data_IF_729248630768
#
_entry.id   IF_729248630768
#
_cell.length_a   1.000
_cell.length_b   1.000
_cell.length_c   1.000
_cell.angle_alpha   90.00
_cell.angle_beta   90.00
_cell.angle_gamma   90.00
#
_symmetry.space_group_name_H-M   'P 1'
#
loop_
_entity.id
_entity.type
_entity.pdbx_description
1 polymer ?
#
# COMPACT_ATOMS: atom_id res chain seq x y z
N UNK A 1 20.59 -3.67 22.56
CA UNK A 1 19.33 -4.22 21.84
C UNK A 1 18.40 -3.08 21.95
N UNK A 2 17.39 -3.55 22.20
CA UNK A 2 15.78 -2.16 21.93
C UNK A 2 16.04 -0.97 23.27
N UNK A 3 15.88 0.09 22.92
CA UNK A 3 16.11 0.89 24.30
C UNK A 3 14.48 1.35 24.90
N UNK A 4 14.87 1.27 26.16
CA UNK A 4 13.78 1.75 27.08
C UNK A 4 13.84 2.96 27.15
N UNK A 5 12.48 3.65 27.53
CA UNK A 5 12.65 5.66 27.33
C UNK A 5 11.45 5.79 28.56
N UNK A 6 11.80 5.92 29.54
CA UNK A 6 10.44 6.84 30.33
C UNK A 6 10.32 7.89 29.66
N UNK A 7 9.03 8.13 29.43
CA UNK A 7 8.42 9.60 28.88
C UNK A 7 8.69 10.50 29.75
N UNK A 8 9.26 11.79 29.48
CA UNK A 8 9.30 12.97 30.84
C UNK A 8 9.40 14.31 29.83
N UNK A 9 8.44 14.38 28.14
CA UNK A 9 7.80 15.18 27.46
C UNK A 9 9.05 15.71 26.56
N UNK A 10 10.22 14.74 26.92
CA UNK A 10 11.46 15.56 25.58
C UNK A 10 11.71 14.14 25.16
N UNK A 11 12.14 13.13 26.16
CA UNK A 11 12.88 11.96 25.24
C UNK A 11 12.24 10.95 24.02
N UNK A 12 11.17 11.07 24.62
CA UNK A 12 10.21 10.56 23.38
C UNK A 12 10.08 11.18 21.95
N UNK A 13 9.61 12.96 22.03
CA UNK A 13 9.76 13.32 21.05
C UNK A 13 11.39 13.19 19.97
N UNK A 14 12.24 13.35 20.81
CA UNK A 14 13.63 12.95 19.97
C UNK A 14 13.89 11.99 19.58
N UNK A 15 13.00 10.57 19.94
CA UNK A 15 12.95 8.84 19.59
C UNK A 15 11.75 9.40 18.27
N UNK A 16 10.86 10.37 18.44
CA UNK A 16 9.91 10.11 16.95
C UNK A 16 10.32 11.21 16.10
N UNK A 17 11.08 11.93 16.66
CA UNK A 17 11.95 12.61 15.15
C UNK A 17 12.81 11.64 14.82
N UNK A 18 13.64 11.28 15.38
CA UNK A 18 14.80 10.44 14.75
C UNK A 18 13.57 9.23 13.45
N UNK A 19 12.58 8.67 13.84
CA UNK A 19 11.98 7.62 12.71
C UNK A 19 11.64 8.71 11.59
N UNK A 20 11.00 9.66 12.03
CA UNK A 20 10.87 10.76 11.03
C UNK A 20 11.85 10.58 10.04
N UNK A 21 13.07 10.91 10.80
CA UNK A 21 14.22 11.26 9.81
C UNK A 21 14.84 10.43 8.58
N UNK A 22 14.20 9.13 9.78
CA UNK A 22 14.58 7.71 8.84
C UNK A 22 13.99 7.94 7.27
N UNK A 23 13.39 8.33 6.32
CA UNK A 23 12.69 8.28 5.58
C UNK A 23 13.42 9.29 4.80
N UNK A 24 13.93 10.27 5.00
CA UNK A 24 14.29 11.64 4.10
C UNK A 24 15.88 11.61 3.77
N UNK A 25 16.82 10.49 3.88
CA UNK A 25 17.94 10.23 4.32
C UNK A 25 18.47 9.48 2.55
N UNK A 26 17.40 8.65 2.56
CA UNK A 26 17.84 7.34 1.51
C UNK A 26 17.50 8.01 -0.08
N UNK A 27 17.06 9.25 -0.09
CA UNK A 27 16.40 9.48 -1.86
C UNK A 27 17.92 9.81 -2.84
N UNK A 28 18.83 10.65 -1.96
CA UNK A 28 19.58 11.80 -2.88
C UNK A 28 20.58 10.55 -3.46
N UNK A 29 21.16 9.74 -3.77
CA UNK A 29 21.97 8.75 -4.32
C UNK A 29 21.53 8.09 -5.63
N UNK A 30 19.95 7.35 -4.82
CA UNK A 30 19.22 6.48 -5.70
C UNK A 30 18.28 7.30 -6.97
N UNK A 31 17.64 8.59 -6.65
CA UNK A 31 17.29 9.15 -7.74
C UNK A 31 18.38 9.32 -9.01
N UNK A 32 19.03 9.47 -9.72
CA UNK A 32 20.03 9.82 -10.80
C UNK A 32 20.31 8.32 -11.21
N UNK A 33 20.26 7.34 -10.82
CA UNK A 33 20.10 6.55 -11.01
C UNK A 33 18.68 5.48 -11.67
N UNK A 34 17.88 5.64 -10.98
CA UNK A 34 16.42 5.73 -11.06
C UNK A 34 15.85 6.44 -12.04
N UNK A 35 16.15 7.52 -12.65
CA UNK A 35 15.93 8.46 -13.81
C UNK A 35 16.55 8.24 -14.72
N UNK A 36 17.61 7.98 -14.94
CA UNK A 36 18.89 6.86 -16.07
C UNK A 36 17.99 5.95 -16.60
N UNK A 37 17.52 4.70 -15.65
CA UNK A 37 16.78 3.29 -16.10
C UNK A 37 15.60 4.12 -16.83
N UNK A 38 14.94 4.95 -15.90
CA UNK A 38 13.26 5.31 -16.59
C UNK A 38 13.46 6.18 -18.50
N UNK A 39 14.39 6.67 -18.45
CA UNK A 39 14.70 7.37 -19.73
C UNK A 39 15.09 6.44 -20.79
N UNK A 40 16.12 5.20 -20.70
CA UNK A 40 16.41 4.23 -21.30
C UNK A 40 15.50 3.63 -21.28
N UNK A 41 14.51 2.95 -20.64
CA UNK A 41 13.51 2.25 -20.91
C UNK A 41 12.35 2.92 -21.66
N UNK A 42 12.41 4.21 -21.16
CA UNK A 42 11.01 4.89 -22.46
C UNK A 42 11.62 5.05 -23.96
N UNK A 43 13.02 5.42 -23.95
CA UNK A 43 13.42 5.55 -25.08
C UNK A 43 13.78 4.38 -25.94
N UNK A 44 14.10 2.80 -25.13
CA UNK A 44 14.54 1.62 -25.87
C UNK A 44 13.99 0.70 -25.23
N UNK A 45 12.73 0.74 -25.04
CA UNK A 45 11.93 -0.36 -24.67
C UNK A 45 12.15 -1.78 -24.13
N UNK A 46 11.45 -2.61 -24.94
CA UNK A 46 12.48 -3.86 -24.42
C UNK A 46 13.62 -4.50 -24.38
N UNK A 47 14.32 -3.66 -24.63
CA UNK A 47 15.71 -3.98 -24.75
C UNK A 47 16.70 -3.57 -23.77
N UNK A 48 16.07 -2.42 -23.08
CA UNK A 48 16.45 -1.96 -22.27
C UNK A 48 15.55 -2.71 -20.95
N UNK A 49 14.95 -2.84 -20.96
CA UNK A 49 14.61 -3.72 -19.70
C UNK A 49 15.29 -5.13 -19.82
N UNK A 50 15.46 -5.64 -21.09
CA UNK A 50 16.30 -7.04 -20.85
C UNK A 50 17.73 -6.93 -20.31
N UNK A 51 18.38 -5.48 -20.95
CA UNK A 51 19.68 -5.57 -20.64
C UNK A 51 19.47 -5.08 -18.89
N UNK A 52 18.47 -3.95 -18.36
CA UNK A 52 18.86 -4.24 -17.18
C UNK A 52 18.64 -5.65 -16.20
N UNK A 53 17.59 -6.25 -16.45
CA UNK A 53 17.22 -7.75 -15.75
C UNK A 53 18.42 -8.72 -15.66
N UNK A 54 19.43 -8.58 -17.20
CA UNK A 54 20.22 -9.22 -17.00
C UNK A 54 21.43 -8.76 -16.20
N UNK A 55 21.45 -7.73 -16.15
CA UNK A 55 22.62 -6.74 -15.14
C UNK A 55 22.35 -6.87 -13.46
N UNK A 56 20.88 -6.67 -13.13
CA UNK A 56 20.51 -6.95 -11.45
C UNK A 56 20.14 -8.71 -11.52
N UNK A 57 19.47 -9.11 -12.21
CA UNK A 57 19.22 -10.74 -12.12
C UNK A 57 19.84 -11.58 -12.28
N UNK A 58 20.98 -11.03 -12.69
CA UNK A 58 21.93 -12.07 -13.58
C UNK A 58 21.29 -13.14 -14.78
N UNK A 59 20.23 -13.12 -15.28
CA UNK A 59 19.49 -13.85 -15.99
C UNK A 59 18.04 -13.21 -16.86
N UNK A 60 17.92 -12.71 -17.85
CA UNK A 60 16.57 -12.81 -18.15
C UNK A 60 16.56 -14.09 -19.11
N UNK A 61 15.09 -14.03 -18.73
CA UNK A 61 14.11 -14.78 -19.97
C UNK A 61 13.93 -14.86 -21.64
N UNK A 62 14.10 -15.44 -22.18
CA UNK A 62 14.18 -15.30 -24.02
C UNK A 62 12.86 -14.47 -23.73
N UNK A 63 11.97 -15.01 -23.49
CA UNK A 63 10.08 -14.05 -23.48
C UNK A 63 10.33 -13.72 -22.24
N UNK A 64 9.85 -12.21 -21.70
CA UNK A 64 9.38 -11.71 -20.37
C UNK A 64 8.41 -11.77 -19.92
N UNK A 65 7.14 -12.52 -21.33
CA UNK A 65 5.95 -12.94 -20.55
C UNK A 65 5.89 -14.58 -20.63
N UNK A 66 5.15 -14.55 -19.59
CA UNK A 66 5.05 -16.48 -19.02
C UNK A 66 3.45 -16.55 -20.06
N UNK A 67 3.64 -18.09 -20.43
CA UNK A 67 2.70 -18.16 -21.17
C UNK A 67 1.51 -18.77 -20.46
N UNK A 68 0.43 -18.78 -20.68
CA UNK A 68 -0.91 -19.92 -19.67
C UNK A 68 -0.37 -21.24 -19.69
N UNK A 69 0.34 -21.74 -20.44
CA UNK A 69 0.75 -23.06 -20.48
C UNK A 69 2.01 -23.51 -19.43
N UNK A 70 2.39 -22.49 -19.02
CA UNK A 70 3.85 -22.58 -18.68
C UNK A 70 3.62 -21.84 -17.24
N UNK A 71 2.27 -21.72 -16.66
CA UNK A 71 2.14 -21.11 -15.48
C UNK A 71 1.44 -22.51 -14.67
N UNK A 72 0.69 -23.27 -15.65
CA UNK A 72 -0.30 -24.39 -15.21
C UNK A 72 1.05 -25.46 -15.17
N UNK A 73 2.40 -25.53 -15.67
CA UNK A 73 3.13 -26.28 -15.92
C UNK A 73 3.76 -26.64 -14.58
N UNK A 74 4.34 -24.71 -14.23
CA UNK A 74 5.09 -24.73 -13.08
C UNK A 74 4.23 -24.68 -11.94
N UNK A 75 2.95 -24.90 -11.86
CA UNK A 75 1.80 -24.78 -10.55
C UNK A 75 1.57 -26.00 -10.15
N UNK A 76 1.59 -26.97 -10.87
CA UNK A 76 1.71 -28.61 -11.20
C UNK A 76 2.58 -29.54 -9.80
N UNK A 77 3.67 -28.52 -9.99
CA UNK A 77 5.19 -28.81 -9.29
C UNK A 77 4.83 -28.15 -7.31
N UNK A 78 3.71 -27.47 -7.05
CA UNK A 78 3.65 -26.52 -6.20
C UNK A 78 2.89 -27.39 -4.83
N UNK A 79 3.64 -27.72 -3.48
CA UNK A 79 2.77 -28.67 -2.44
C UNK A 79 1.05 -28.14 -2.57
N UNK A 80 0.42 -29.21 -3.05
CA UNK A 80 -1.40 -29.38 -2.55
C UNK A 80 -1.76 -28.35 -1.56
N UNK A 81 -1.01 -28.71 -0.11
CA UNK A 81 -0.94 -28.28 0.92
C UNK A 81 -0.70 -26.48 0.73
N UNK A 82 -0.14 -26.31 0.15
CA UNK A 82 -0.03 -24.35 0.04
C UNK A 82 -1.12 -23.78 -0.91
N UNK A 83 -0.89 -24.92 -1.92
CA UNK A 83 -2.04 -24.44 -2.58
C UNK A 83 -3.63 -24.39 -1.99
N UNK A 84 -4.05 -25.38 -1.12
CA UNK A 84 -4.81 -24.80 -0.46
C UNK A 84 -5.27 -23.94 0.37
N UNK A 85 -3.64 -23.77 1.12
CA UNK A 85 -3.52 -22.66 2.31
C UNK A 85 -4.43 -21.05 1.44
N UNK A 86 -3.62 -21.07 0.38
CA UNK A 86 -3.77 -19.71 -0.75
C UNK A 86 -4.97 -19.65 -0.90
N UNK A 87 -5.68 -20.74 -1.60
CA UNK A 87 -7.22 -20.60 -1.55
C UNK A 87 -7.94 -19.78 -0.63
N UNK A 88 -8.02 -20.56 0.84
CA UNK A 88 -8.33 -19.62 1.94
C UNK A 88 -8.27 -18.38 2.21
N UNK A 89 -7.07 -18.33 1.87
CA UNK A 89 -6.40 -16.70 2.66
C UNK A 89 -6.89 -15.30 1.41
N UNK A 90 -7.26 -16.50 -0.42
CA UNK A 90 -8.00 -15.32 -1.02
C UNK A 90 -9.23 -15.42 -1.01
N UNK A 91 -9.80 -16.22 -0.36
CA UNK A 91 -11.19 -16.40 -0.03
C UNK A 91 -11.54 -15.27 1.26
N UNK A 92 -10.48 -15.42 2.17
CA UNK A 92 -10.74 -14.42 3.37
C UNK A 92 -11.01 -12.68 2.62
N UNK A 93 -9.61 -12.69 1.66
CA UNK A 93 -9.57 -11.55 1.60
C UNK A 93 -10.83 -11.05 0.67
N UNK A 94 -11.05 -11.93 0.08
CA UNK A 94 -12.46 -10.98 -1.47
C UNK A 94 -13.33 -11.36 -0.81
N UNK A 95 -13.90 -11.93 0.86
CA UNK A 95 -15.17 -11.75 1.76
C UNK A 95 -14.81 -10.29 2.40
N UNK A 96 -13.93 -9.75 2.86
CA UNK A 96 -13.60 -8.66 3.19
C UNK A 96 -13.48 -7.46 2.14
N UNK A 97 -13.22 -7.60 1.20
CA UNK A 97 -12.91 -6.24 0.17
C UNK A 97 -14.34 -6.41 -0.76
N UNK A 98 -15.01 -7.05 -0.58
CA UNK A 98 -16.49 -7.53 -1.34
C UNK A 98 -17.31 -6.41 -0.88
N UNK A 99 -17.09 -6.11 0.85
CA UNK A 99 -17.79 -4.79 1.56
C UNK A 99 -17.34 -3.59 1.43
N UNK A 100 -16.22 -3.45 0.36
CA UNK A 100 -16.24 -2.20 -0.24
C UNK A 100 -16.21 -1.54 -1.58
N UNK A 101 -17.52 -2.57 -1.71
CA UNK A 101 -17.84 -2.35 -3.49
C UNK A 101 -18.91 -1.05 -2.94
N UNK A 102 -18.61 0.30 -4.15
CA UNK A 102 -19.15 1.64 -3.87
C UNK A 102 -19.95 1.20 -4.90
N UNK A 103 -21.07 1.84 -5.12
CA UNK A 103 -22.12 1.96 -6.45
C UNK A 103 -22.37 3.29 -7.27
N UNK A 104 -22.78 3.40 -8.18
CA UNK A 104 -22.72 4.45 -8.90
C UNK A 104 -24.47 4.61 -8.41
N UNK A 105 -24.80 6.03 -8.50
CA UNK A 105 -25.77 6.73 -8.13
C UNK A 105 -25.82 7.92 -8.97
N UNK A 106 -27.39 8.27 -9.03
CA UNK A 106 -27.91 9.55 -9.48
C UNK A 106 -29.54 10.37 -8.67
N UNK A 107 -29.51 11.15 -9.19
CA UNK A 107 -30.38 11.98 -7.82
C UNK A 107 -31.32 13.04 -9.08
N UNK A 108 -32.61 13.18 -8.96
CA UNK A 108 -33.52 13.97 -9.74
C UNK A 108 -34.22 15.05 -8.85
N UNK A 109 -33.89 16.67 -9.56
CA UNK A 109 -34.71 17.75 -9.37
C UNK A 109 -36.03 17.26 -9.64
N UNK A 110 -37.39 18.26 -8.96
CA UNK A 110 -38.42 18.58 -9.63
C UNK A 110 -38.63 19.38 -10.82
N UNK A 111 -37.43 19.93 -11.34
CA UNK A 111 -37.12 20.83 -12.41
C UNK A 111 -36.72 20.00 -13.83
N UNK A 112 -36.81 18.38 -13.38
CA UNK A 112 -35.83 17.68 -14.18
C UNK A 112 -34.79 17.62 -14.30
N UNK A 113 -34.14 18.15 -13.52
CA UNK A 113 -32.17 17.98 -13.63
C UNK A 113 -31.70 16.95 -13.42
N UNK A 114 -30.61 16.06 -13.56
CA UNK A 114 -30.26 15.01 -13.12
C UNK A 114 -29.09 15.11 -12.80
N UNK A 115 -28.15 14.69 -11.71
CA UNK A 115 -27.40 14.52 -11.42
C UNK A 115 -26.84 13.46 -10.70
N UNK A 116 -25.42 12.57 -11.16
CA UNK A 116 -24.77 11.48 -10.81
C UNK A 116 -23.87 11.21 -10.53
N UNK A 117 -22.91 10.05 -10.08
CA UNK A 117 -21.90 9.82 -9.90
C UNK A 117 -21.78 8.47 -10.62
N UNK A 118 -20.95 7.93 -11.70
CA UNK A 118 -20.37 6.89 -12.14
C UNK A 118 -19.54 6.15 -11.83
N UNK A 119 -18.97 5.23 -10.99
CA UNK A 119 -17.77 4.87 -10.48
C UNK A 119 -17.76 3.22 -11.65
N UNK A 120 -16.40 3.18 -11.99
CA UNK A 120 -16.03 2.04 -12.76
C UNK A 120 -14.71 1.58 -12.25
N UNK A 121 -14.18 0.44 -12.45
CA UNK A 121 -12.60 0.21 -12.73
C UNK A 121 -11.73 0.27 -13.21
N UNK A 122 -10.76 0.76 -12.98
CA UNK A 122 -9.47 1.07 -14.21
C UNK A 122 -9.37 0.45 -15.16
N UNK A 123 -8.79 0.60 -15.79
CA UNK A 123 -8.83 -0.63 -17.33
C UNK A 123 -7.72 -1.33 -17.25
N UNK A 124 -6.74 -0.32 -16.92
CA UNK A 124 -5.65 -1.67 -16.87
C UNK A 124 -5.12 -1.49 -15.29
N UNK A 125 -4.41 -2.58 -14.62
CA UNK A 125 -3.57 -2.08 -13.71
C UNK A 125 -2.38 -2.81 -13.32
N UNK A 126 -1.01 -2.27 -13.16
CA UNK A 126 0.06 -3.13 -13.10
C UNK A 126 0.40 -3.73 -11.37
N UNK A 127 0.70 -4.76 -11.05
CA UNK A 127 0.67 -5.28 -9.88
C UNK A 127 2.52 -5.51 -9.69
N UNK A 128 3.60 -4.50 -8.69
CA UNK A 128 4.73 -5.11 -8.82
C UNK A 128 4.60 -6.15 -7.58
N UNK A 129 5.34 -7.10 -7.95
CA UNK A 129 5.64 -8.34 -6.82
C UNK A 129 7.01 -8.24 -6.43
N UNK A 130 7.89 -8.45 -5.17
CA UNK A 130 8.73 -8.56 -5.54
C UNK A 130 9.49 -10.16 -5.16
N UNK A 131 10.40 -10.40 -5.61
CA UNK A 131 11.10 -11.95 -5.99
C UNK A 131 12.51 -12.04 -5.74
N UNK A 132 12.98 -11.40 -4.89
CA UNK A 132 14.24 -11.10 -4.34
C UNK A 132 14.81 -12.40 -3.31
N UNK A 133 15.40 -12.29 -1.69
CA UNK A 133 15.99 -13.14 -0.97
C UNK A 133 14.31 -13.29 -0.44
N UNK A 134 13.45 -13.11 -0.40
CA UNK A 134 12.17 -13.58 -0.33
C UNK A 134 10.92 -13.53 -1.07
N UNK A 135 10.15 -14.41 -1.20
CA UNK A 135 9.02 -14.86 -1.94
C UNK A 135 7.70 -14.23 -1.37
N UNK A 136 7.03 -13.30 -1.62
CA UNK A 136 5.69 -12.76 -1.13
C UNK A 136 4.54 -13.14 -2.33
N UNK A 137 3.75 -14.22 -2.25
CA UNK A 137 2.75 -14.82 -2.65
C UNK A 137 1.49 -13.88 -1.96
N UNK A 138 1.17 -14.14 -1.04
CA UNK A 138 0.55 -12.86 -0.39
C UNK A 138 0.41 -11.44 -1.22
N UNK A 139 1.50 -10.77 -1.28
CA UNK A 139 1.61 -9.57 -2.20
C UNK A 139 0.31 -9.92 -3.53
N UNK A 140 0.75 -10.52 -3.89
CA UNK A 140 -0.39 -11.36 -4.92
C UNK A 140 -1.24 -10.69 -4.75
N UNK A 141 -2.19 -11.77 -3.60
CA UNK A 141 -3.55 -11.94 -3.74
C UNK A 141 -4.04 -10.09 -2.73
N UNK A 142 -3.30 -9.72 -1.72
CA UNK A 142 -3.48 -8.28 -1.50
C UNK A 142 -3.72 -7.23 -2.49
N UNK A 143 -2.79 -7.27 -3.67
CA UNK A 143 -3.16 -6.53 -4.61
C UNK A 143 -4.09 -7.08 -5.96
N UNK A 144 -4.09 -7.83 -6.28
CA UNK A 144 -4.88 -8.27 -7.10
C UNK A 144 -6.53 -8.82 -6.78
N UNK A 145 -6.50 -9.45 -5.54
CA UNK A 145 -8.08 -9.74 -5.28
C UNK A 145 -9.11 -8.29 -5.56
N UNK A 146 -8.63 -7.18 -4.52
CA UNK A 146 -9.33 -5.64 -4.54
C UNK A 146 -9.27 -5.40 -5.97
N UNK A 147 -8.42 -5.21 -6.75
CA UNK A 147 -8.41 -4.60 -8.18
C UNK A 147 -9.59 -5.91 -9.00
N UNK A 148 -9.30 -6.91 -9.15
CA UNK A 148 -10.96 -7.82 -9.35
C UNK A 148 -11.93 -7.36 -9.39
N UNK A 149 -12.15 -7.16 -7.75
CA UNK A 149 -13.55 -6.51 -7.07
C UNK A 149 -13.88 -5.11 -7.70
N UNK A 150 -13.14 -4.51 -7.93
CA UNK A 150 -13.21 -3.21 -8.36
C UNK A 150 -13.46 -3.34 -9.69
N UNK A 151 -13.68 -4.21 -10.74
CA UNK A 151 -13.80 -4.59 -11.97
C UNK A 151 -12.94 -3.84 -12.63
N UNK A 152 -11.39 -3.94 -12.43
CA UNK A 152 -10.05 -3.68 -13.66
C UNK A 152 -10.27 -5.11 -14.54
N UNK A 153 -10.53 -4.35 -15.73
CA UNK A 153 -10.38 -5.31 -16.85
C UNK A 153 -9.49 -6.35 -17.28
N UNK A 154 -8.24 -5.75 -16.90
CA UNK A 154 -6.95 -6.31 -17.49
C UNK A 154 -5.86 -6.09 -16.33
N UNK A 155 -4.84 -7.14 -15.42
CA UNK A 155 -4.01 -6.74 -14.27
C UNK A 155 -2.78 -7.47 -15.20
N UNK A 156 -2.07 -6.78 -15.22
CA UNK A 156 -0.64 -6.97 -15.88
C UNK A 156 0.11 -7.17 -14.38
N UNK A 157 0.99 -8.51 -14.35
CA UNK A 157 2.07 -8.75 -12.94
C UNK A 157 3.60 -7.94 -13.67
N UNK A 158 4.28 -7.87 -12.92
CA UNK A 158 5.61 -8.12 -12.92
C UNK A 158 6.56 -8.63 -11.78
N UNK A 159 7.24 -9.05 -11.90
CA UNK A 159 8.03 -10.13 -10.85
C UNK A 159 9.56 -10.41 -11.41
N UNK A 160 10.25 -10.14 -10.65
CA UNK A 160 11.97 -10.51 -11.15
C UNK A 160 12.06 -12.37 -11.55
N UNK A 161 12.71 -12.55 -11.57
CA UNK A 161 13.13 -14.02 -12.33
C UNK A 161 14.13 -14.11 -10.81
N UNK A 162 13.81 -16.18 -10.71
CA UNK A 162 14.67 -16.70 -9.64
C UNK A 162 16.25 -16.34 -10.28
N UNK A 163 17.38 -16.49 -9.30
CA UNK A 163 18.66 -16.74 -9.91
C UNK A 163 19.12 -17.49 -11.32
N UNK A 164 18.21 -18.76 -11.37
CA UNK A 164 18.21 -19.44 -12.22
C UNK A 164 17.61 -18.80 -13.69
N UNK A 165 16.56 -18.26 -14.11
CA UNK A 165 16.13 -17.46 -14.58
C UNK A 165 14.52 -17.84 -15.03
N UNK A 166 14.02 -18.52 -14.00
CA UNK A 166 12.65 -19.15 -14.24
C UNK A 166 12.07 -18.10 -13.04
N UNK A 167 10.92 -18.18 -13.61
CA UNK A 167 9.68 -17.70 -12.22
C UNK A 167 9.50 -18.50 -11.22
N UNK A 168 9.09 -17.75 -9.93
CA UNK A 168 9.14 -18.27 -8.64
C UNK A 168 7.72 -19.11 -9.07
N UNK A 169 7.05 -20.53 -8.29
CA UNK A 169 6.15 -21.39 -8.29
C UNK A 169 5.16 -20.50 -7.70
N UNK A 170 5.89 -20.46 -6.14
CA UNK A 170 4.14 -19.85 -5.13
C UNK A 170 4.20 -18.43 -5.77
N UNK A 171 4.71 -17.69 -6.07
CA UNK A 171 4.44 -16.61 -6.94
C UNK A 171 3.21 -16.85 -8.14
N UNK A 172 3.22 -17.59 -9.04
CA UNK A 172 2.34 -18.21 -9.94
C UNK A 172 1.29 -18.34 -9.47
N UNK A 173 1.37 -19.51 -8.56
CA UNK A 173 0.03 -20.25 -8.40
C UNK A 173 -0.71 -19.17 -7.36
N UNK A 174 -0.18 -18.04 -6.75
CA UNK A 174 -1.16 -17.03 -6.42
C UNK A 174 -1.74 -16.40 -7.24
N UNK A 175 -0.84 -15.67 -8.45
CA UNK A 175 -1.43 -14.81 -9.26
C UNK A 175 -2.32 -15.43 -9.72
N UNK A 176 -2.44 -16.80 -10.75
CA UNK A 176 -3.64 -17.85 -10.83
C UNK A 176 -4.44 -17.62 -10.29
N UNK A 177 -4.41 -17.92 -9.04
CA UNK A 177 -5.90 -17.88 -7.93
C UNK A 177 -6.48 -16.68 -8.06
N UNK A 178 -5.72 -15.49 -7.72
CA UNK A 178 -6.37 -14.37 -7.88
C UNK A 178 -6.93 -13.96 -8.82
N UNK A 179 -6.65 -14.65 -10.22
CA UNK A 179 -6.96 -13.92 -11.47
C UNK A 179 -5.99 -12.87 -12.03
N UNK A 180 -4.75 -13.08 -12.00
CA UNK A 180 -3.94 -12.49 -12.66
C UNK A 180 -3.68 -12.87 -14.63
N UNK A 181 -4.40 -11.49 -15.26
CA UNK A 181 -4.49 -11.91 -16.55
C UNK A 181 -2.71 -11.96 -17.24
N UNK A 182 -2.12 -11.07 -17.02
CA UNK A 182 -0.70 -10.90 -18.10
C UNK A 182 0.55 -11.39 -16.77
N UNK A 183 1.52 -12.04 -16.51
CA UNK A 183 2.69 -12.22 -16.02
C UNK A 183 4.50 -11.74 -16.96
N UNK A 184 5.14 -11.13 -16.04
CA UNK A 184 6.40 -10.60 -16.76
C UNK A 184 7.05 -11.03 -16.12
N UNK A 185 8.22 -11.71 -16.65
CA UNK A 185 9.79 -11.66 -15.64
C UNK A 185 10.43 -10.66 -15.43
N UNK A 186 10.01 -9.60 -14.68
CA UNK A 186 11.60 -8.56 -14.47
C UNK A 186 10.97 -7.44 -13.43
N UNK A 187 12.29 -7.22 -12.85
CA UNK A 187 12.33 -6.43 -11.71
C UNK A 187 12.27 -5.30 -11.48
N UNK A 188 12.78 -4.29 -10.32
CA UNK A 188 13.37 -3.23 -9.96
C UNK A 188 12.44 -2.25 -11.09
N UNK A 189 13.52 -1.10 -10.85
CA UNK A 189 12.70 0.37 -11.52
C UNK A 189 12.52 0.39 -13.19
N UNK A 190 13.14 -0.55 -13.93
CA UNK A 190 12.68 -0.83 -14.93
C UNK A 190 11.74 -1.49 -15.58
N UNK A 191 11.07 -2.26 -14.54
CA UNK A 191 9.84 -2.86 -14.23
C UNK A 191 8.95 -2.09 -14.21
N UNK A 192 8.87 -0.84 -13.49
CA UNK A 192 7.76 -0.29 -13.22
C UNK A 192 7.50 1.23 -14.21
N UNK A 193 9.30 1.55 -14.83
CA UNK A 193 8.79 2.27 -16.00
C UNK A 193 8.43 1.61 -17.67
N UNK A 194 8.66 0.33 -17.28
CA UNK A 194 8.02 -0.87 -18.41
C UNK A 194 6.49 -0.48 -18.53
N UNK A 195 5.75 -0.86 -17.27
CA UNK A 195 4.53 -0.92 -16.67
C UNK A 195 4.06 0.58 -17.06
N UNK A 196 4.73 2.04 -17.03
CA UNK A 196 4.19 3.10 -17.17
C UNK A 196 4.00 3.64 -18.23
N UNK A 197 4.96 3.29 -19.00
CA UNK A 197 4.79 3.93 -20.35
C UNK A 197 4.64 2.58 -21.68
N UNK A 198 4.40 1.61 -21.61
CA UNK A 198 4.73 0.59 -21.92
C UNK A 198 5.76 0.43 -22.67
N UNK A 199 5.95 -0.62 -23.12
CA UNK A 199 6.89 -1.35 -24.50
C UNK A 199 6.67 -2.03 -25.69
N UNK A 200 7.37 -2.60 -26.50
CA UNK A 200 6.75 -3.84 -27.52
C UNK A 200 6.03 -4.80 -26.85
N UNK A 201 6.64 -5.62 -25.69
CA UNK A 201 5.89 -6.52 -24.60
C UNK A 201 4.70 -6.30 -23.89
N UNK A 202 5.14 -5.12 -22.92
CA UNK A 202 4.88 -5.08 -21.33
C UNK A 202 3.68 -3.74 -21.76
N UNK A 203 2.10 -3.73 -21.62
CA UNK A 203 1.22 -2.87 -22.30
C UNK A 203 1.14 -1.94 -20.80
N UNK A 204 0.78 -0.35 -20.94
CA UNK A 204 0.68 0.64 -20.52
C UNK A 204 -0.03 0.51 -19.42
N UNK A 205 0.07 0.79 -18.23
CA UNK A 205 -1.27 0.81 -17.12
C UNK A 205 -1.82 2.19 -16.79
N UNK A 206 -2.71 2.33 -15.94
CA UNK A 206 -3.37 2.96 -15.53
C UNK A 206 -2.86 3.26 -14.04
N UNK A 207 -2.70 2.50 -13.26
CA UNK A 207 -2.01 2.38 -12.27
C UNK A 207 -1.26 1.44 -11.36
N UNK A 208 -0.13 1.60 -10.66
CA UNK A 208 0.87 0.66 -10.46
C UNK A 208 1.09 0.35 -9.07
N UNK A 209 0.38 -0.55 -8.23
CA UNK A 209 0.24 -1.06 -7.06
C UNK A 209 1.28 -2.18 -6.95
N UNK A 210 1.82 -2.21 -5.26
CA UNK A 210 2.55 -3.31 -4.64
C UNK A 210 3.96 -2.79 -4.28
N UNK A 211 4.58 -3.66 -3.00
CA UNK A 211 5.63 -3.08 -2.66
C UNK A 211 6.73 -3.37 -3.46
N UNK A 212 7.96 -2.79 -3.19
CA UNK A 212 9.48 -3.14 -3.47
C UNK A 212 10.42 -2.27 -2.82
N UNK A 213 11.86 -2.74 -3.61
CA UNK A 213 13.14 -2.14 -2.58
C UNK A 213 12.53 -0.21 -2.75
N UNK A 214 13.90 0.12 -1.99
CA UNK A 214 13.69 1.72 -2.54
C UNK A 214 14.23 2.01 -3.92
N UNK A 215 14.15 1.18 -5.23
CA UNK A 215 14.60 1.47 -6.55
C UNK A 215 13.35 1.90 -7.28
N UNK A 216 12.25 0.81 -6.44
CA UNK A 216 10.97 0.71 -7.21
C UNK A 216 9.95 1.63 -6.18
N UNK A 217 10.40 1.99 -4.92
CA UNK A 217 9.33 3.31 -4.77
C UNK A 217 9.96 4.29 -5.50
N UNK A 218 11.04 4.44 -5.41
CA UNK A 218 12.17 5.78 -6.26
C UNK A 218 11.30 5.93 -7.63
N UNK A 219 11.06 4.46 -8.15
CA UNK A 219 10.37 4.85 -9.63
C UNK A 219 9.29 5.20 -9.77
N UNK A 220 8.23 4.65 -8.58
CA UNK A 220 6.74 5.26 -8.71
C UNK A 220 6.69 6.55 -8.05
N UNK A 221 7.67 6.95 -7.03
CA UNK A 221 7.75 8.13 -7.10
C UNK A 221 7.49 9.22 -8.09
N UNK A 222 8.76 9.35 -8.88
CA UNK A 222 9.47 9.51 -10.23
C UNK A 222 7.94 9.70 -11.57
N UNK A 223 7.40 8.47 -11.71
CA UNK A 223 6.53 8.75 -12.57
C UNK A 223 5.06 8.63 -11.57
N UNK A 224 4.77 9.15 -10.33
CA UNK A 224 3.59 10.05 -10.31
C UNK A 224 3.06 10.82 -11.33
N UNK A 225 2.18 10.46 -12.03
CA UNK A 225 1.10 11.62 -13.08
C UNK A 225 1.70 11.21 -14.39
N UNK A 226 2.47 10.53 -14.60
CA UNK A 226 2.37 9.83 -15.60
C UNK A 226 1.82 8.33 -15.80
N UNK A 227 1.79 7.68 -14.51
CA UNK A 227 0.95 6.48 -14.16
C UNK A 227 0.47 6.77 -12.50
N UNK A 228 -0.76 6.13 -12.34
CA UNK A 228 -1.02 6.54 -10.58
C UNK A 228 -0.45 5.45 -9.88
N UNK A 229 0.16 5.41 -8.46
CA UNK A 229 0.66 4.29 -7.80
C UNK A 229 -0.82 4.41 -6.40
N UNK A 230 0.07 3.47 -5.99
CA UNK A 230 -0.80 3.29 -4.39
C UNK A 230 -0.21 4.08 -3.20
N UNK A 231 0.84 4.47 -2.82
CA UNK A 231 2.00 4.80 -1.72
C UNK A 231 2.97 4.93 -2.71
N UNK A 232 3.87 5.41 -1.47
CA UNK A 232 5.28 5.47 -1.06
C UNK A 232 5.23 4.97 -0.12
N UNK A 233 5.79 3.50 -0.37
CA UNK A 233 6.42 2.80 0.81
C UNK A 233 7.57 3.00 1.33
N UNK A 234 7.50 3.19 2.76
CA UNK A 234 8.68 3.38 3.47
C UNK A 234 9.49 1.73 4.06
N UNK A 235 10.12 1.92 5.23
CA UNK A 235 10.52 0.69 5.51
C UNK A 235 9.04 -0.24 7.01
N UNK A 236 9.13 -0.76 7.18
CA UNK A 236 8.11 -1.54 7.39
C UNK A 236 8.22 -1.09 9.29
N UNK A 237 6.77 -0.93 9.82
CA UNK A 237 7.01 -0.48 11.48
C UNK A 237 5.30 -0.92 11.92
N UNK A 238 5.78 -1.27 13.25
CA UNK A 238 5.05 -1.91 13.83
C UNK A 238 4.87 -0.90 14.98
N UNK A 239 3.86 -0.85 15.92
CA UNK A 239 3.38 0.08 17.20
C UNK A 239 3.01 -0.70 17.94
N UNK A 240 3.00 -1.31 19.36
CA UNK A 240 2.14 -1.88 19.97
C UNK A 240 1.81 -1.05 21.54
N UNK A 241 0.32 -1.05 21.51
CA UNK A 241 0.25 -0.50 22.81
C UNK A 241 -0.81 -1.52 23.82
N UNK A 242 -0.02 -1.26 24.86
CA UNK A 242 -0.26 -2.97 25.77
C UNK A 242 0.24 -2.21 27.15
N UNK A 243 -1.28 -2.42 28.16
CA UNK A 243 -1.43 -1.93 29.37
C UNK A 243 -0.74 -4.01 30.17
N UNK A 244 -1.13 -3.70 31.35
CA UNK A 244 -0.28 -4.81 32.25
C UNK A 244 -0.97 -6.05 32.35
N UNK A 245 -2.01 -6.30 31.49
CA UNK A 245 -2.95 -7.67 31.13
C UNK A 245 -2.37 -8.66 29.91
N UNK A 246 -0.80 -7.50 29.09
CA UNK A 246 -0.58 -8.20 28.37
C UNK A 246 0.93 -9.19 28.78
N UNK A 247 0.75 -10.21 27.82
CA UNK A 247 1.56 -11.29 27.59
C UNK A 247 2.86 -10.68 27.12
N UNK A 248 4.17 -11.16 28.28
CA UNK A 248 5.88 -10.02 27.47
C UNK A 248 5.82 -11.06 26.29
N UNK A 249 6.03 -12.60 26.35
CA UNK A 249 6.41 -13.48 24.77
C UNK A 249 5.80 -12.78 23.99
N UNK A 250 4.33 -12.78 24.16
CA UNK A 250 3.83 -12.27 22.02
C UNK A 250 3.74 -10.57 22.22
N UNK A 251 4.31 -9.92 23.01
CA UNK A 251 4.56 -8.42 22.47
C UNK A 251 6.24 -8.67 22.23
N UNK A 252 7.10 -9.77 22.55
CA UNK A 252 8.36 -9.70 21.94
C UNK A 252 8.52 -9.69 20.91
N UNK A 253 7.79 -11.40 20.49
CA UNK A 253 7.32 -12.04 18.93
C UNK A 253 6.82 -10.71 18.58
N UNK A 254 6.11 -10.21 18.22
CA UNK A 254 5.38 -9.50 17.33
C UNK A 254 6.27 -8.12 16.47
N UNK A 255 6.91 -7.96 18.14
CA UNK A 255 8.22 -6.72 17.71
C UNK A 255 9.43 -7.25 16.81
N UNK A 256 9.63 -8.53 16.90
CA UNK A 256 10.49 -9.08 16.16
C UNK A 256 10.05 -9.56 14.91
N UNK A 257 8.77 -9.86 14.57
CA UNK A 257 7.95 -10.24 13.71
C UNK A 257 8.33 -8.95 12.44
N UNK A 258 8.14 -7.97 13.14
CA UNK A 258 8.45 -6.79 12.28
C UNK A 258 9.85 -6.17 11.95
N UNK A 259 10.81 -6.40 12.86
CA UNK A 259 11.95 -6.06 12.74
C UNK A 259 12.91 -7.05 11.86
N UNK A 260 12.50 -8.21 11.53
CA UNK A 260 12.80 -9.33 10.75
C UNK A 260 12.88 -8.75 9.56
N UNK A 261 11.57 -7.97 8.73
CA UNK A 261 11.88 -7.38 7.41
C UNK A 261 12.97 -6.22 6.74
N UNK A 262 13.36 -5.97 7.30
CA UNK A 262 14.99 -4.97 7.35
C UNK A 262 15.79 -4.22 8.18
N UNK A 263 16.34 -3.80 8.21
CA UNK A 263 17.77 -3.14 9.08
C UNK A 263 16.69 -1.82 8.95
N UNK A 264 15.58 -1.30 8.58
CA UNK A 264 15.48 -0.02 8.91
C UNK A 264 13.90 -0.25 9.40
N UNK A 265 13.78 -1.34 9.39
CA UNK A 265 12.27 -1.73 10.21
C UNK A 265 12.46 -0.63 11.02
N UNK A 266 10.96 -0.84 12.13
CA UNK A 266 11.35 0.01 13.34
C UNK A 266 9.86 -0.85 13.84
N UNK A 267 10.33 -1.33 15.33
CA UNK A 267 9.14 -2.07 16.64
C UNK A 267 9.07 -1.06 17.62
N UNK A 268 8.26 -0.36 17.98
CA UNK A 268 8.18 0.40 18.95
C UNK A 268 6.79 -0.30 19.90
N UNK A 269 7.03 -0.31 21.50
CA UNK A 269 5.79 -0.68 22.52
C UNK A 269 6.08 0.53 23.36
N UNK A 270 4.40 0.81 23.39
CA UNK A 270 4.01 2.23 24.59
C UNK A 270 3.40 1.11 25.10
N UNK A 271 3.80 1.50 26.78
CA UNK A 271 2.83 0.69 27.93
C UNK A 271 3.08 1.69 29.23
N UNK A 272 1.85 1.62 29.78
CA UNK A 272 1.76 2.11 31.47
C UNK A 272 2.72 1.60 32.22
N UNK A 273 3.14 0.15 32.00
CA UNK A 273 3.70 -0.93 33.29
C UNK A 273 4.92 -1.00 32.96
N UNK A 274 6.37 -0.82 33.64
CA UNK A 274 7.44 -0.50 33.64
C UNK A 274 7.42 -2.21 33.67
N UNK A 275 7.00 -3.21 34.72
CA UNK A 275 7.18 -4.44 34.98
C UNK A 275 7.26 -4.92 33.55
N UNK A 276 6.32 -4.57 32.73
CA UNK A 276 5.74 -5.41 31.32
C UNK A 276 7.07 -4.84 30.46
N UNK A 277 7.17 -3.89 30.64
CA UNK A 277 8.87 -3.11 29.43
C UNK A 277 9.69 -4.13 29.88
N UNK A 278 10.39 -4.27 31.33
CA UNK A 278 11.66 -5.22 31.70
C UNK A 278 11.44 -6.89 31.43
N UNK A 279 9.77 -7.05 31.40
CA UNK A 279 10.02 -8.42 30.91
C UNK A 279 10.54 -8.83 29.97
N UNK A 280 9.22 -8.19 28.96
CA UNK A 280 9.28 -7.99 27.37
C UNK A 280 10.71 -8.07 26.63
N UNK A 281 12.10 -7.10 27.50
CA UNK A 281 12.94 -6.96 27.09
C UNK A 281 13.43 -8.51 27.16
N UNK A 282 13.72 -8.94 28.05
CA UNK A 282 14.23 -10.71 28.39
C UNK A 282 13.68 -11.05 27.55
N UNK A 283 12.27 -11.35 27.63
CA UNK A 283 11.99 -11.99 26.33
C UNK A 283 12.84 -11.72 24.77
N UNK A 284 12.45 -10.84 24.16
CA UNK A 284 13.55 -10.33 23.24
C UNK A 284 14.54 -10.88 22.75
N UNK A 285 15.30 -10.97 24.52
CA UNK A 285 17.00 -11.15 24.60
C UNK A 285 16.95 -12.69 24.21
N UNK A 286 15.73 -13.31 25.09
CA UNK A 286 15.87 -15.21 24.93
C UNK A 286 15.42 -15.60 23.58
N UNK A 287 14.02 -14.80 22.74
CA UNK A 287 13.69 -15.27 21.27
C UNK A 287 14.28 -15.33 20.10
N UNK A 288 15.30 -13.84 20.28
CA UNK A 288 15.93 -13.40 19.07
C UNK A 288 16.98 -14.33 18.92
N UNK A 289 17.55 -15.27 19.92
CA UNK A 289 18.84 -16.59 19.64
C UNK A 289 18.11 -17.23 18.96
N UNK A 290 17.15 -18.02 18.58
CA UNK A 290 16.61 -18.79 17.95
C UNK A 290 15.88 -18.51 16.51
N UNK A 291 15.77 -17.26 15.82
CA UNK A 291 15.54 -16.75 14.74
C UNK A 291 16.36 -16.74 13.88
N UNK A 292 16.10 -17.20 12.46
CA UNK A 292 17.39 -17.63 11.62
C UNK A 292 17.87 -16.13 11.21
N UNK A 293 17.14 -15.12 11.33
CA UNK A 293 17.47 -13.54 10.68
C UNK A 293 17.62 -12.40 11.75
N UNK A 294 18.30 -12.80 13.06
CA UNK A 294 18.96 -12.66 13.70
C UNK A 294 19.73 -11.33 14.23
N UNK A 295 20.42 -11.32 12.99
CA UNK A 295 21.46 -9.70 12.93
C UNK A 295 20.54 -8.85 12.18
N UNK A 296 19.10 -8.61 11.46
CA UNK A 296 18.68 -7.97 11.28
C UNK A 296 17.98 -7.43 12.03
N UNK A 297 16.91 -8.61 13.11
CA UNK A 297 16.48 -8.15 14.12
C UNK A 297 17.08 -7.15 15.00
N UNK A 298 18.58 -7.31 15.32
CA UNK A 298 19.24 -7.04 16.51
C UNK A 298 19.54 -5.41 15.92
N UNK A 299 19.74 -5.44 14.65
CA UNK A 299 19.89 -4.35 13.65
C UNK A 299 19.15 -3.28 13.83
N UNK A 300 17.96 -3.11 13.65
CA UNK A 300 16.69 -3.21 13.39
C UNK A 300 15.86 -2.87 14.76
N UNK A 301 15.98 -3.49 15.90
CA UNK A 301 15.90 -2.85 17.10
C UNK A 301 16.74 -2.44 17.70
N UNK A 302 17.88 -2.51 17.04
CA UNK A 302 19.33 -1.20 18.18
C UNK A 302 18.73 -0.07 17.83
N UNK A 303 18.91 0.32 16.15
CA UNK A 303 18.73 1.80 15.66
C UNK A 303 17.23 2.04 15.84
N UNK A 304 16.49 1.47 15.76
CA UNK A 304 14.53 1.87 15.53
C UNK A 304 13.48 0.97 16.22
N UNK A 305 14.07 0.61 17.23
CA UNK A 305 13.31 -0.61 18.53
C UNK A 305 13.28 0.76 19.71
N UNK A 306 12.11 0.53 19.94
CA UNK A 306 12.19 1.39 21.52
C UNK A 306 10.95 0.71 22.65
N UNK A 307 10.76 0.79 23.79
CA UNK A 307 9.92 0.44 24.62
C UNK A 307 10.00 1.83 25.67
N UNK A 308 8.56 2.37 25.18
CA UNK A 308 8.54 3.76 25.95
C UNK A 308 7.13 3.78 27.05
N UNK A 309 7.61 3.68 28.10
CA UNK A 309 6.79 3.53 29.58
C UNK A 309 6.07 4.97 29.38
N UNK A 310 4.65 5.09 29.71
CA UNK A 310 3.90 5.86 29.46
C UNK A 310 3.20 6.56 30.74
N UNK A 311 3.59 7.41 31.18
CA UNK A 311 2.44 8.03 32.60
C UNK A 311 1.34 7.17 32.68
N UNK A 312 0.15 6.71 31.12
CA UNK A 312 -1.11 6.54 31.79
C UNK A 312 -1.41 5.83 29.98
N UNK A 313 -1.58 5.10 29.81
CA UNK A 313 -2.65 4.55 28.57
C UNK A 313 -3.15 5.94 27.53
N UNK A 314 -3.34 6.76 28.02
CA UNK A 314 -4.12 7.93 26.80
C UNK A 314 -2.68 8.82 26.62
N UNK A 315 -1.48 8.36 27.05
CA UNK A 315 -0.48 8.86 26.39
C UNK A 315 -0.18 8.26 25.50
N UNK A 316 0.22 6.82 25.81
CA UNK A 316 0.53 5.63 25.03
C UNK A 316 -0.79 6.10 23.43
N UNK A 317 -1.91 6.74 23.17
CA UNK A 317 -2.57 7.19 22.29
C UNK A 317 -2.84 7.71 21.52
N UNK A 318 -2.40 8.78 22.31
CA UNK A 318 -1.74 9.89 21.84
C UNK A 318 -0.27 10.05 21.14
N UNK A 319 0.52 9.04 21.38
CA UNK A 319 1.76 8.94 21.08
C UNK A 319 1.83 8.07 19.76
N UNK A 320 0.87 6.93 19.60
CA UNK A 320 0.54 6.26 18.84
C UNK A 320 -0.18 7.31 17.45
N UNK A 321 -1.44 7.90 18.07
CA UNK A 321 -1.55 8.88 16.95
C UNK A 321 -0.81 10.15 16.24
N UNK A 322 0.35 10.09 17.17
CA UNK A 322 1.42 11.07 16.45
C UNK A 322 1.81 10.02 15.45
N UNK A 323 2.61 8.73 15.64
CA UNK A 323 3.85 8.36 15.25
C UNK A 323 2.89 7.88 14.20
N UNK A 324 1.35 7.54 13.65
CA UNK A 324 0.83 7.26 12.80
C UNK A 324 1.26 5.80 11.97
N UNK A 325 1.47 4.86 12.94
CA UNK A 325 2.38 3.87 12.81
C UNK A 325 1.31 2.65 10.87
N UNK A 326 2.53 1.92 10.35
CA UNK A 326 1.56 1.06 9.62
C UNK A 326 1.02 -0.05 10.45
N UNK A 327 1.62 -0.71 10.98
CA UNK A 327 0.83 -2.17 12.26
C UNK A 327 0.70 -1.31 13.56
N UNK A 328 -0.48 -1.41 13.96
CA UNK A 328 -0.35 -0.87 15.53
C UNK A 328 -1.69 -2.00 16.32
N UNK A 329 -0.81 -2.29 17.37
CA UNK A 329 -1.46 -3.85 17.73
C UNK A 329 -1.77 -2.92 19.40
N UNK A 330 -3.46 -3.52 19.71
CA UNK A 330 -3.66 -3.06 21.08
C UNK A 330 -3.90 -4.52 21.81
N UNK A 331 -2.65 -4.74 22.96
CA UNK A 331 -2.60 -5.73 23.55
C UNK A 331 -3.16 -5.21 25.23
N UNK A 332 -4.62 -5.21 25.18
CA UNK A 332 -4.96 -4.81 26.62
C UNK A 332 -6.05 -5.04 26.87
N UNK A 333 -6.41 -5.58 28.32
CA UNK A 333 -7.54 -5.92 29.13
C UNK A 333 -9.03 -6.00 28.23
N UNK A 334 -9.33 -4.73 27.56
CA UNK A 334 -10.51 -4.34 26.57
C UNK A 334 -9.77 -3.47 25.62
N UNK A 335 -9.21 -3.91 24.06
CA UNK A 335 -8.82 -3.53 23.25
C UNK A 335 -9.82 -2.62 21.89
N UNK A 336 -11.56 -3.43 22.70
CA UNK A 336 -12.13 -2.72 21.68
C UNK A 336 -12.57 -1.46 22.04
N UNK A 337 -12.52 -1.21 23.30
CA UNK A 337 -12.21 0.68 23.68
C UNK A 337 -11.60 1.67 23.27
N UNK A 338 -10.15 0.87 22.45
CA UNK A 338 -9.54 1.87 21.79
C UNK A 338 -9.66 2.29 20.36
N UNK A 339 -10.64 1.45 19.69
CA UNK A 339 -11.32 1.49 18.32
C UNK A 339 -11.38 3.07 17.89
N UNK A 340 -12.10 3.76 18.74
CA UNK A 340 -12.80 5.11 18.45
C UNK A 340 -11.72 6.07 19.31
N UNK A 341 -10.66 5.57 19.53
CA UNK A 341 -9.62 6.72 20.09
C UNK A 341 -7.87 6.75 19.53
N UNK A 342 -8.28 5.77 18.30
CA UNK A 342 -6.93 5.47 16.94
C UNK A 342 -7.01 5.85 15.89
N UNK A 343 -6.96 7.07 15.80
CA UNK A 343 -7.67 7.82 14.37
C UNK A 343 -6.35 7.77 13.24
N UNK A 344 -5.15 7.59 13.66
CA UNK A 344 -4.11 7.43 12.65
C UNK A 344 -3.02 5.92 12.44
N UNK A 345 -3.59 5.10 12.17
CA UNK A 345 -3.01 3.78 11.88
C UNK A 345 -3.16 3.08 10.21
N UNK A 346 -2.21 2.46 10.03
CA UNK A 346 -2.49 1.73 8.48
C UNK A 346 -3.36 0.60 9.06
N UNK A 347 -3.13 -0.60 10.16
CA UNK A 347 -3.86 -1.67 10.05
C UNK A 347 -4.23 -1.26 11.50
N UNK A 348 -5.09 -1.99 12.43
CA UNK A 348 -5.02 -1.94 14.13
C UNK A 348 -5.69 -3.38 14.55
N UNK A 349 -5.08 -3.80 15.16
CA UNK A 349 -4.98 -5.71 15.66
C UNK A 349 -5.66 -5.26 17.10
N UNK A 350 -6.87 -6.05 17.41
CA UNK A 350 -7.41 -5.84 18.89
C UNK A 350 -7.00 -7.26 19.70
N UNK A 351 -6.34 -7.15 20.45
CA UNK A 351 -6.26 -8.18 21.48
C UNK A 351 -4.90 -9.23 21.19
N UNK A 352 -4.74 -9.97 22.39
CA UNK A 352 -3.27 -11.07 22.62
C UNK A 352 -3.68 -11.93 21.18
N UNK A 353 -4.60 -12.30 20.93
CA UNK A 353 -4.47 -13.74 20.03
C UNK A 353 -4.82 -12.44 18.05
N UNK A 354 -4.56 -11.61 18.31
CA UNK A 354 -4.50 -11.04 16.87
C UNK A 354 -2.96 -10.62 16.26
N UNK A 355 -2.20 -11.19 16.39
CA UNK A 355 -0.94 -11.10 16.11
C UNK A 355 -1.22 -10.37 14.27
N UNK A 356 0.12 -8.88 14.09
CA UNK A 356 0.16 -8.51 12.48
C UNK A 356 0.21 -9.94 11.88
N UNK A 357 0.78 -10.95 11.95
CA UNK A 357 1.10 -11.69 10.54
C UNK A 357 -0.35 -12.35 10.48
N UNK A 358 -1.56 -11.95 11.44
CA UNK A 358 -2.27 -12.59 10.96
C UNK A 358 -3.21 -11.93 9.84
N UNK A 359 -2.97 -10.89 9.79
CA UNK A 359 -3.08 -9.91 8.81
C UNK A 359 -2.36 -9.87 7.79
N UNK A 360 -0.86 -9.88 7.68
CA UNK A 360 -0.02 -10.07 6.82
C UNK A 360 -0.82 -11.34 5.57
N UNK A 361 -1.37 -12.02 6.21
CA UNK A 361 -1.44 -13.53 5.54
C UNK A 361 -2.79 -14.07 5.34
N UNK A 362 -4.04 -13.84 6.21
CA UNK A 362 -4.93 -14.40 6.52
C UNK A 362 -6.27 -14.28 7.01
N UNK A 363 -6.32 -13.15 7.63
CA UNK A 363 -7.43 -12.47 8.54
C UNK A 363 -8.68 -11.61 7.53
N UNK A 364 -7.95 -11.31 5.84
CA UNK A 364 -8.57 -10.79 4.74
C UNK A 364 -8.20 -9.04 4.20
N UNK A 365 -7.97 -7.97 5.72
CA UNK A 365 -8.09 -6.88 5.63
C UNK A 365 -6.28 -6.73 4.61
N UNK A 366 -6.28 -5.48 3.78
CA UNK A 366 -5.43 -5.96 3.18
C UNK A 366 -4.14 -4.91 3.89
N UNK A 367 -2.87 -5.86 3.43
CA UNK A 367 -1.51 -5.73 3.97
C UNK A 367 -0.59 -4.66 3.35
N UNK A 368 -1.09 -3.80 2.34
CA UNK A 368 -0.58 -2.93 1.48
C UNK A 368 -0.36 -1.21 2.46
N UNK A 369 0.02 -1.06 3.24
CA UNK A 369 -0.47 0.01 4.06
C UNK A 369 0.36 0.98 4.30
N UNK A 370 0.44 2.49 4.84
CA UNK A 370 0.65 3.65 4.84
C UNK A 370 1.85 3.63 5.70
N UNK A 371 3.29 3.99 5.15
CA UNK A 371 4.26 3.76 5.91
C UNK A 371 4.90 5.57 6.52
N UNK A 372 5.65 5.42 7.26
CA UNK A 372 6.92 6.50 7.83
C UNK A 372 5.29 7.72 8.55
N UNK A 373 4.37 7.68 8.77
CA UNK A 373 3.65 8.50 9.48
C UNK A 373 2.28 9.01 8.22
N UNK A 374 2.51 8.22 7.04
CA UNK A 374 1.74 8.31 6.26
C UNK A 374 0.19 8.00 6.46
N UNK A 375 -0.26 7.35 7.46
CA UNK A 375 -1.38 7.04 7.91
C UNK A 375 -2.44 8.16 8.22
N UNK A 376 -1.85 8.91 8.75
CA UNK A 376 -3.04 10.61 8.76
C UNK A 376 -3.45 10.74 7.82
N UNK A 377 -2.84 10.40 7.00
CA UNK A 377 -3.90 10.79 5.31
C UNK A 377 -4.02 9.83 4.14
N UNK A 378 -3.26 8.25 4.30
CA UNK A 378 -3.13 7.85 3.44
C UNK A 378 -3.80 6.47 3.82
N UNK A 379 -5.00 5.79 3.10
CA UNK A 379 -5.62 4.31 4.38
C UNK A 379 -4.69 3.52 3.08
N UNK A 380 -5.06 1.76 3.66
CA UNK A 380 -4.63 0.71 3.55
C UNK A 380 -5.20 0.51 1.79
N UNK A 381 -4.70 -0.21 1.06
CA UNK A 381 -4.86 -0.38 -0.34
C UNK A 381 -6.46 -0.97 -0.27
N UNK A 382 -7.29 -0.96 -1.21
CA UNK A 382 -8.83 -1.18 -1.12
C UNK A 382 -9.39 -1.28 -2.37
N UNK A 383 -10.73 -1.60 -2.55
CA UNK A 383 -11.36 -1.63 -3.89
C UNK A 383 -11.21 0.00 -4.40
N UNK A 384 -11.47 0.86 -3.59
CA UNK A 384 -11.63 2.01 -3.67
C UNK A 384 -10.12 2.72 -4.79
N UNK A 385 -8.86 2.04 -4.39
CA UNK A 385 -7.81 2.32 -4.77
C UNK A 385 -7.99 2.25 -6.50
N UNK A 386 -8.84 1.35 -6.43
CA UNK A 386 -8.43 0.76 -8.22
C UNK A 386 -10.16 1.10 -9.25
N UNK A 387 -10.94 1.60 -8.78
CA UNK A 387 -12.12 2.43 -9.05
C UNK A 387 -11.62 4.10 -9.36
N UNK A 388 -12.32 4.66 -10.99
CA UNK A 388 -12.18 5.96 -11.54
C UNK A 388 -14.02 6.37 -10.86
N UNK A 389 -13.90 7.79 -10.44
CA UNK A 389 -15.20 8.10 -10.28
C UNK A 389 -15.52 9.47 -10.57
N UNK A 390 -16.64 9.47 -11.86
CA UNK A 390 -16.83 10.58 -12.36
C UNK A 390 -18.57 11.15 -12.68
N UNK A 391 -18.06 12.59 -12.28
CA UNK A 391 -19.54 13.26 -12.09
C UNK A 391 -20.54 13.25 -13.11
N UNK A 392 -21.66 13.47 -13.72
CA UNK A 392 -22.54 13.81 -14.64
C UNK A 392 -23.74 14.53 -13.86
N UNK A 393 -23.96 15.39 -15.06
CA UNK A 393 -24.87 16.73 -15.38
C UNK A 393 -25.81 16.58 -16.34
N UNK A 394 -27.09 16.74 -16.22
CA UNK A 394 -28.29 16.85 -17.31
C UNK A 394 -29.02 17.90 -16.77
N UNK A 395 -29.12 19.09 -17.68
CA UNK A 395 -29.95 19.93 -17.22
C UNK A 395 -31.10 19.94 -18.05
N UNK A 396 -32.17 20.60 -17.82
CA UNK A 396 -33.27 20.91 -19.27
C UNK A 396 -33.13 22.33 -19.16
N UNK A 397 -33.34 22.80 -20.21
CA UNK A 397 -33.44 24.23 -21.01
C UNK A 397 -34.20 24.45 -19.59
N UNK A 398 -35.44 25.05 -19.63
CA UNK A 398 -36.00 25.32 -18.28
C UNK A 398 -35.34 25.48 -17.01
N UNK A 399 -34.73 24.48 -16.51
CA UNK A 399 -33.90 24.58 -15.17
C UNK A 399 -32.69 25.31 -15.24
N UNK A 400 -31.94 25.35 -16.25
CA UNK A 400 -30.85 26.21 -17.14
C UNK A 400 -31.37 27.60 -16.90
N UNK A 401 -32.32 27.67 -17.79
CA UNK A 401 -32.79 29.59 -18.07
C UNK A 401 -33.13 30.04 -16.43
N UNK A 402 -33.78 29.24 -15.61
CA UNK A 402 -33.79 29.76 -14.26
C UNK A 402 -32.77 30.11 -13.33
N UNK A 403 -31.65 29.34 -13.62
CA UNK A 403 -30.06 29.35 -13.26
C UNK A 403 -28.91 30.20 -13.74
N UNK A 404 -29.96 30.42 -15.08
CA UNK A 404 -29.07 31.52 -15.94
C UNK A 404 -28.12 32.23 -15.78
N UNK A 405 -29.15 33.50 -14.53
CA UNK A 405 -28.41 34.76 -14.45
C UNK A 405 -27.30 34.96 -13.33
N UNK A 406 -27.45 33.15 -12.43
CA UNK A 406 -26.56 33.25 -11.31
C UNK A 406 -24.86 32.83 -11.75
N UNK A 407 -25.39 31.75 -12.71
CA UNK A 407 -24.14 31.65 -13.68
C UNK A 407 -23.23 32.63 -14.30
N UNK A 408 -23.93 33.41 -15.28
CA UNK A 408 -23.37 34.47 -15.51
C UNK A 408 -22.84 35.53 -14.89
N UNK A 409 -23.11 35.60 -13.54
CA UNK A 409 -23.08 37.10 -12.32
C UNK A 409 -21.59 35.90 -12.03
N UNK A 410 -21.51 34.56 -11.52
CA UNK A 410 -20.16 34.09 -10.93
C UNK A 410 -18.92 34.24 -12.31
N UNK A 411 -19.44 34.24 -13.44
CA UNK A 411 -18.57 33.77 -14.33
C UNK A 411 -18.04 35.42 -14.42
N UNK A 412 -18.61 35.96 -14.67
CA UNK A 412 -18.21 37.52 -15.18
C UNK A 412 -17.47 38.41 -13.78
N UNK A 413 -18.02 38.44 -12.28
CA UNK A 413 -17.01 38.10 -11.06
C UNK A 413 -15.93 37.79 -11.32
N UNK A 414 -15.75 36.70 -11.78
CA UNK A 414 -14.45 35.97 -11.88
C UNK A 414 -13.50 36.74 -13.25
N UNK A 415 -14.44 37.49 -13.66
CA UNK A 415 -13.64 38.12 -14.94
C UNK A 415 -13.80 37.20 -16.19
N UNK A 416 -14.73 35.52 -16.50
CA UNK A 416 -14.42 34.81 -17.25
C UNK A 416 -15.74 35.09 -17.80
N UNK A 417 -15.26 35.91 -18.80
CA UNK A 417 -16.67 36.26 -19.74
C UNK A 417 -16.79 35.50 -20.98
N UNK A 418 -16.08 34.86 -21.22
CA UNK A 418 -16.10 33.29 -22.19
C UNK A 418 -17.05 32.64 -21.50
N UNK A 419 -17.10 32.41 -20.52
CA UNK A 419 -17.99 31.01 -19.80
C UNK A 419 -19.45 32.26 -19.06
N UNK A 420 -19.28 32.81 -19.02
CA UNK A 420 -20.53 34.06 -19.06
C UNK A 420 -21.21 33.78 -20.24
N UNK A 421 -20.62 34.41 -21.39
CA UNK A 421 -20.85 33.90 -22.81
C UNK A 421 -21.45 32.63 -23.29
N UNK A 422 -20.91 31.70 -23.07
CA UNK A 422 -21.24 30.41 -23.08
C UNK A 422 -23.06 29.87 -22.29
N UNK A 423 -23.71 30.81 -21.82
CA UNK A 423 -24.38 30.81 -20.93
C UNK A 423 -25.80 31.72 -21.96
N UNK A 424 -25.08 32.94 -21.98
CA UNK A 424 -25.95 34.13 -22.75
C UNK A 424 -26.09 34.12 -24.42
N UNK A 425 -25.61 33.45 -24.96
CA UNK A 425 -25.76 32.56 -26.34
C UNK A 425 -26.72 31.49 -26.22
N UNK A 426 -26.85 30.86 -25.16
CA UNK A 426 -28.29 30.17 -25.15
C UNK A 426 -29.94 30.75 -24.73
N UNK A 427 -29.69 31.66 -24.29
CA UNK A 427 -31.19 32.56 -23.89
C UNK A 427 -30.91 34.21 -24.43
N UNK A 428 -30.84 33.79 -25.78
CA UNK A 428 -30.96 35.94 -26.36
C UNK A 428 -32.10 36.37 -25.84
N UNK A 429 -33.01 35.83 -25.59
CA UNK A 429 -34.55 36.29 -24.92
C UNK A 429 -34.33 36.92 -23.29
N UNK A 430 -33.12 36.75 -22.96
CA UNK A 430 -32.81 37.24 -21.55
C UNK A 430 -32.13 38.11 -21.30
N UNK A 431 -32.45 39.97 -20.70
CA UNK A 431 -31.41 40.41 -20.15
C UNK A 431 -30.91 40.05 -19.18
N UNK A 432 -29.41 39.48 -18.92
CA UNK A 432 -28.57 39.51 -18.67
C UNK A 432 -27.83 40.86 -17.69
N UNK A 433 -28.28 41.31 -16.72
CA UNK A 433 -27.79 42.51 -15.81
C UNK A 433 -26.75 42.52 -15.22
#
# INVERSE_FOLDING_TARGET
MITTVIADGKKEYDFIELLKSRAQNSDKNVIPIVSEIIENVKTNGDKAVYDYTVKFDGKAPEKAEISADEIDAVISECDPKYIETVRRAAKNIEDFHKRQVQQSWLTTKKNGVIMGQRIRGLKRVGIYVPGGTAAYPSSVLMNAIPAKIAGVEEIVMCTPPMKNGKPNPNILAAAKLAGVDRIFLMGGAQAIAAMAYGTESVPKVDKIVGPGNIFVATAKKLLYGTVDIDMIAGPSEILIIADKSANPKFLAAALMSQAEHDKLASAILLTDCEELANQTVKELERQVQTLSRNEIINSSLDNFGAIIVCSDMKQAVLFANELAPEHLEVCCENPMEYVGKLDNAGSVFLGNYSPEPLGDYFAGPNHVLPTSGTARFFSPLSVDSFVKKSSFICYTEEALRNDAQDVVRFADTEGLTAHANSIKVRFEDIDFE
#
